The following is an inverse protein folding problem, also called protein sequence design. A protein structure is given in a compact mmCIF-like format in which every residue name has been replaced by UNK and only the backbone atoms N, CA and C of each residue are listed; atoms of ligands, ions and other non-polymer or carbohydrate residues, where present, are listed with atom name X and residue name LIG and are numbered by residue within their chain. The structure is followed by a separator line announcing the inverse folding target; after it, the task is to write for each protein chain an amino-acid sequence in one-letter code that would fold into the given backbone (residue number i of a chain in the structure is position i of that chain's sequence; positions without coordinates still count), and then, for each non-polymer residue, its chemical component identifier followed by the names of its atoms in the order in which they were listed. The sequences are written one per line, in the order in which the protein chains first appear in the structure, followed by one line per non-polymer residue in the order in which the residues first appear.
data_IF_918126530797
#
_entry.id   IF_918126530797
#
_cell.length_a   1.000
_cell.length_b   1.000
_cell.length_c   1.000
_cell.angle_alpha   90.00
_cell.angle_beta   90.00
_cell.angle_gamma   90.00
#
_symmetry.space_group_name_H-M   'P 1'
#
loop_
_entity.id
_entity.type
_entity.pdbx_description
1 polymer ?
#
# COMPACT_ATOMS: atom_id res chain seq x y z
N UNK A 1 124.03 -21.04 -11.18
CA UNK A 1 122.78 -21.14 -10.56
C UNK A 1 121.93 -22.17 -11.60
N UNK A 2 121.53 -23.06 -11.32
CA UNK A 2 121.05 -24.11 -10.42
C UNK A 2 120.06 -24.68 -11.61
N UNK A 3 120.31 -25.50 -12.03
CA UNK A 3 119.35 -26.71 -12.89
C UNK A 3 118.27 -27.11 -12.26
N UNK A 4 119.07 -27.86 -11.01
CA UNK A 4 117.88 -28.38 -10.02
C UNK A 4 116.82 -27.50 -9.65
N UNK A 5 116.98 -26.21 -9.52
CA UNK A 5 115.75 -25.89 -9.08
C UNK A 5 114.80 -25.19 -10.27
N UNK A 6 115.39 -25.42 -11.48
CA UNK A 6 114.34 -24.66 -12.46
C UNK A 6 113.61 -26.13 -12.63
N UNK A 7 114.33 -27.46 -12.66
CA UNK A 7 113.31 -28.73 -12.66
C UNK A 7 112.23 -28.72 -11.73
N UNK A 8 112.65 -28.52 -10.54
CA UNK A 8 111.82 -28.55 -9.29
C UNK A 8 110.71 -27.85 -9.31
N UNK A 9 110.70 -26.30 -10.23
CA UNK A 9 109.61 -25.38 -10.51
C UNK A 9 108.85 -25.95 -11.96
N UNK A 10 109.36 -26.84 -12.83
CA UNK A 10 108.90 -27.31 -13.98
C UNK A 10 107.80 -28.17 -13.67
N UNK A 11 108.25 -29.59 -12.61
CA UNK A 11 107.70 -30.53 -11.71
C UNK A 11 106.46 -29.73 -11.32
N UNK A 12 106.68 -28.75 -10.33
CA UNK A 12 105.23 -27.86 -9.41
C UNK A 12 104.63 -27.94 -10.21
N UNK A 13 105.00 -27.13 -11.33
CA UNK A 13 103.89 -26.24 -12.35
C UNK A 13 103.33 -27.30 -12.57
N UNK A 14 103.50 -28.34 -13.37
CA UNK A 14 103.40 -29.48 -14.29
C UNK A 14 102.02 -30.11 -13.06
N UNK A 15 102.76 -30.41 -11.59
CA UNK A 15 101.29 -31.16 -10.60
C UNK A 15 100.18 -30.04 -10.33
N UNK A 16 100.90 -28.66 -10.03
CA UNK A 16 99.65 -27.43 -9.87
C UNK A 16 98.97 -27.71 -11.16
N UNK A 17 99.36 -27.39 -12.47
CA UNK A 17 98.36 -27.66 -13.72
C UNK A 17 97.43 -29.21 -13.59
N UNK A 18 97.96 -30.23 -13.19
CA UNK A 18 97.14 -31.94 -13.01
C UNK A 18 95.99 -31.47 -11.80
N UNK A 19 96.27 -31.06 -10.64
CA UNK A 19 95.50 -30.63 -9.77
C UNK A 19 94.53 -29.96 -9.86
N UNK A 20 94.81 -28.79 -10.99
CA UNK A 20 93.77 -27.67 -11.49
C UNK A 20 92.97 -28.72 -12.35
N UNK A 21 93.17 -29.50 -13.33
CA UNK A 21 92.24 -29.69 -14.55
C UNK A 21 91.50 -31.15 -13.74
N UNK A 22 91.84 -31.46 -12.35
CA UNK A 22 91.28 -32.61 -11.85
C UNK A 22 90.41 -32.06 -10.97
N UNK A 23 90.17 -30.94 -10.56
CA UNK A 23 89.20 -30.02 -9.78
C UNK A 23 88.26 -29.65 -10.66
N UNK A 24 88.48 -29.52 -11.72
CA UNK A 24 88.05 -28.63 -12.71
C UNK A 24 86.73 -29.87 -13.51
N UNK A 25 87.80 -31.27 -13.53
CA UNK A 25 86.48 -32.13 -14.36
C UNK A 25 85.72 -32.89 -12.95
N UNK A 26 86.36 -32.95 -11.57
CA UNK A 26 85.37 -33.58 -10.34
C UNK A 26 84.09 -32.70 -10.34
N UNK A 27 84.48 -31.28 -10.74
CA UNK A 27 83.10 -30.02 -10.15
C UNK A 27 82.18 -30.30 -10.90
N UNK A 28 82.69 -30.27 -12.69
CA UNK A 28 81.66 -31.02 -13.85
C UNK A 28 81.17 -32.02 -13.85
N UNK A 29 81.55 -33.14 -13.11
CA UNK A 29 80.81 -34.28 -13.35
C UNK A 29 80.01 -34.31 -11.89
N UNK A 30 80.14 -33.67 -10.63
CA UNK A 30 79.23 -33.44 -9.78
C UNK A 30 78.24 -32.20 -10.63
N UNK A 31 78.53 -31.46 -11.24
CA UNK A 31 77.50 -30.39 -11.51
C UNK A 31 76.75 -31.49 -12.68
N UNK A 32 77.23 -32.53 -13.03
CA UNK A 32 76.40 -33.01 -14.68
C UNK A 32 75.43 -34.31 -14.01
N UNK A 33 76.13 -34.89 -12.49
CA UNK A 33 74.98 -34.99 -11.67
C UNK A 33 73.92 -34.80 -10.71
N UNK A 34 74.09 -33.39 -10.65
CA UNK A 34 73.49 -32.51 -10.15
C UNK A 34 72.00 -32.60 -10.89
N UNK A 35 72.22 -32.11 -12.68
CA UNK A 35 71.21 -32.10 -13.58
C UNK A 35 70.64 -33.51 -13.94
N UNK A 36 71.48 -34.77 -13.73
CA UNK A 36 70.49 -35.43 -14.38
C UNK A 36 69.35 -35.95 -12.85
N UNK A 37 70.32 -35.51 -11.32
CA UNK A 37 69.39 -35.82 -10.40
C UNK A 37 67.80 -35.36 -10.52
N UNK A 38 68.33 -33.54 -10.83
CA UNK A 38 67.12 -32.86 -10.71
C UNK A 38 65.85 -32.52 -11.80
N UNK A 39 66.28 -33.29 -13.12
CA UNK A 39 65.80 -33.99 -14.31
C UNK A 39 65.12 -34.94 -13.92
N UNK A 40 65.63 -35.61 -13.35
CA UNK A 40 64.81 -37.07 -12.94
C UNK A 40 63.58 -36.76 -11.63
N UNK A 41 64.07 -36.05 -10.78
CA UNK A 41 63.05 -35.31 -9.76
C UNK A 41 61.87 -35.07 -11.06
N UNK A 42 62.03 -33.74 -11.47
CA UNK A 42 61.37 -33.14 -12.17
C UNK A 42 60.56 -34.07 -13.15
N UNK A 43 61.00 -35.04 -13.85
CA UNK A 43 60.07 -36.31 -14.41
C UNK A 43 59.20 -37.21 -13.61
N UNK A 44 59.49 -37.15 -12.25
CA UNK A 44 58.76 -37.87 -11.01
C UNK A 44 57.58 -37.30 -10.60
N UNK A 45 57.83 -35.69 -10.95
CA UNK A 45 56.98 -34.73 -10.35
C UNK A 45 55.93 -33.64 -11.55
N UNK A 46 56.17 -34.70 -12.55
CA UNK A 46 55.14 -34.45 -13.61
C UNK A 46 53.78 -34.91 -13.05
N UNK A 47 52.72 -34.48 -13.12
CA UNK A 47 51.64 -34.79 -12.56
C UNK A 47 51.22 -36.18 -12.80
N UNK A 48 50.86 -36.78 -12.19
CA UNK A 48 49.91 -37.94 -12.67
C UNK A 48 48.53 -37.45 -13.41
N UNK A 49 48.63 -37.93 -14.38
CA UNK A 49 47.27 -37.74 -15.25
C UNK A 49 45.84 -37.57 -14.67
N UNK A 50 45.73 -37.89 -13.45
CA UNK A 50 44.41 -38.26 -13.05
C UNK A 50 44.34 -37.29 -11.40
N UNK A 51 45.60 -36.84 -11.06
CA UNK A 51 45.70 -35.60 -10.31
C UNK A 51 46.30 -33.91 -11.49
N UNK A 52 45.78 -34.32 -12.57
CA UNK A 52 45.82 -32.94 -13.11
C UNK A 52 44.92 -31.92 -12.70
N UNK A 53 45.74 -31.10 -11.32
CA UNK A 53 44.52 -29.93 -10.36
C UNK A 53 44.25 -28.75 -11.66
N UNK A 54 43.34 -28.44 -12.07
CA UNK A 54 43.20 -27.54 -13.04
C UNK A 54 43.85 -26.49 -12.70
N UNK A 55 44.14 -26.05 -13.96
CA UNK A 55 44.79 -24.61 -14.14
C UNK A 55 44.15 -23.55 -13.42
N UNK A 56 45.55 -22.84 -12.24
CA UNK A 56 45.07 -22.33 -11.27
C UNK A 56 44.18 -20.96 -12.18
N UNK A 57 44.63 -20.77 -13.17
CA UNK A 57 43.56 -19.81 -14.47
C UNK A 57 42.33 -20.20 -14.29
N UNK A 58 42.05 -21.26 -14.28
CA UNK A 58 40.53 -21.98 -14.36
C UNK A 58 39.69 -21.80 -12.96
N UNK A 59 40.75 -22.07 -12.27
CA UNK A 59 39.87 -22.11 -11.11
C UNK A 59 39.51 -20.94 -10.20
N UNK A 60 40.85 -19.55 -10.91
CA UNK A 60 40.24 -18.60 -10.40
C UNK A 60 39.77 -18.03 -11.05
N UNK A 61 39.33 -18.17 -12.43
CA UNK A 61 37.89 -17.59 -13.57
C UNK A 61 36.89 -17.69 -12.77
N UNK A 62 36.92 -19.51 -12.43
CA UNK A 62 35.32 -19.95 -11.90
C UNK A 62 34.95 -19.33 -10.17
N UNK A 63 36.25 -19.12 -9.56
CA UNK A 63 36.02 -18.25 -8.26
C UNK A 63 35.42 -16.77 -8.25
N UNK A 64 35.99 -16.36 -9.34
CA UNK A 64 35.64 -14.59 -9.82
C UNK A 64 34.21 -14.83 -10.23
N UNK A 65 33.61 -15.90 -11.40
CA UNK A 65 32.51 -15.66 -12.09
C UNK A 65 31.49 -16.24 -10.46
N UNK A 66 31.30 -17.17 -9.73
CA UNK A 66 30.88 -17.66 -8.58
C UNK A 66 30.85 -16.07 -7.43
N UNK A 67 31.84 -15.18 -7.44
CA UNK A 67 32.19 -14.34 -6.74
C UNK A 67 31.17 -12.63 -7.55
N UNK A 68 30.77 -12.53 -8.53
CA UNK A 68 29.66 -12.22 -9.57
C UNK A 68 28.38 -12.91 -9.42
N UNK A 69 28.33 -14.05 -9.23
CA UNK A 69 26.84 -14.62 -8.93
C UNK A 69 26.29 -14.26 -7.41
N UNK A 70 27.11 -14.39 -6.70
CA UNK A 70 26.75 -14.31 -5.24
C UNK A 70 26.65 -12.60 -5.25
N UNK A 71 27.25 -11.83 -5.29
CA UNK A 71 27.24 -10.20 -5.74
C UNK A 71 26.01 -9.95 -5.96
N UNK A 72 25.88 -10.50 -7.10
CA UNK A 72 24.22 -10.11 -8.32
C UNK A 72 23.10 -10.23 -7.74
N UNK A 73 23.17 -11.72 -6.64
CA UNK A 73 22.42 -12.31 -5.57
C UNK A 73 21.61 -11.54 -4.70
N UNK A 74 23.37 -11.15 -4.22
CA UNK A 74 22.92 -10.68 -2.73
C UNK A 74 22.21 -8.90 -2.74
N UNK A 75 22.30 -8.71 -4.01
CA UNK A 75 21.74 -6.97 -4.64
C UNK A 75 20.18 -7.36 -4.82
N UNK A 76 19.71 -8.39 -5.40
CA UNK A 76 18.73 -8.58 -5.49
C UNK A 76 18.07 -9.36 -4.58
N UNK A 77 18.44 -9.76 -3.26
CA UNK A 77 18.02 -10.23 -2.17
C UNK A 77 17.96 -8.83 -1.22
N UNK A 78 18.85 -8.26 -1.41
CA UNK A 78 18.69 -6.32 -0.65
C UNK A 78 17.24 -5.45 -0.65
N UNK A 79 17.38 -5.69 -2.36
CA UNK A 79 16.58 -4.81 -2.94
C UNK A 79 15.11 -5.84 -2.31
N UNK A 80 14.65 -6.85 -2.39
CA UNK A 80 13.70 -7.56 -1.87
C UNK A 80 13.39 -7.64 -0.53
N UNK A 81 14.54 -7.55 0.34
CA UNK A 81 14.50 -7.38 1.69
C UNK A 81 13.71 -6.01 2.65
N UNK A 82 14.51 -4.95 1.49
CA UNK A 82 13.81 -3.58 1.77
C UNK A 82 12.48 -3.21 1.35
N UNK A 83 12.01 -3.82 0.78
CA UNK A 83 10.76 -3.62 -0.08
C UNK A 83 9.72 -5.14 1.14
N UNK A 84 10.30 -5.51 1.33
CA UNK A 84 9.58 -6.19 2.47
C UNK A 84 9.60 -5.81 3.69
N UNK A 85 10.59 -4.89 4.50
CA UNK A 85 10.63 -4.46 5.51
C UNK A 85 9.12 -3.10 5.43
N UNK A 86 9.46 -2.15 4.11
CA UNK A 86 8.74 -1.26 3.97
C UNK A 86 7.49 -1.70 3.92
N UNK A 87 6.90 -2.44 3.35
CA UNK A 87 5.35 -3.81 3.65
C UNK A 87 5.08 -4.00 4.84
N UNK A 88 5.89 -4.41 5.75
CA UNK A 88 6.03 -4.91 7.55
C UNK A 88 5.76 -3.41 7.74
N UNK A 89 6.56 -2.57 7.90
CA UNK A 89 5.73 -1.40 8.47
C UNK A 89 4.69 -0.98 7.88
N UNK A 90 4.45 -0.70 7.04
CA UNK A 90 2.96 -0.24 6.62
C UNK A 90 1.87 -1.03 7.00
N UNK A 91 1.79 -2.69 6.79
CA UNK A 91 1.34 -2.79 7.49
C UNK A 91 0.99 -3.37 8.69
N UNK A 92 1.90 -2.72 9.87
CA UNK A 92 2.32 -2.76 11.06
C UNK A 92 1.90 -0.94 11.34
N UNK A 93 1.99 -0.43 10.95
CA UNK A 93 1.30 1.09 11.17
C UNK A 93 -0.27 0.92 10.94
N UNK A 94 -0.75 0.16 9.95
CA UNK A 94 -1.99 -0.06 9.79
C UNK A 94 -3.00 -1.03 10.97
N UNK A 95 -1.82 -2.14 11.26
CA UNK A 95 -2.21 -3.19 11.95
C UNK A 95 -2.20 -2.19 13.42
N UNK A 96 -1.46 -1.20 13.94
CA UNK A 96 -1.00 -0.79 15.22
C UNK A 96 -2.32 0.66 14.73
N UNK A 97 -2.84 0.96 14.06
CA UNK A 97 -3.96 2.08 14.12
C UNK A 97 -4.99 0.93 14.44
N UNK A 98 -5.58 -0.07 13.92
CA UNK A 98 -6.50 -1.30 13.96
C UNK A 98 -6.05 -2.04 15.41
N UNK A 99 -5.02 -1.92 15.80
CA UNK A 99 -4.93 -2.87 17.21
C UNK A 99 -5.76 -2.45 18.24
N UNK A 100 -6.48 -4.13 18.85
CA UNK A 100 -7.41 -4.13 20.05
C UNK A 100 -7.04 -3.46 21.41
N UNK A 101 -6.32 -2.81 21.55
CA UNK A 101 -5.51 -2.22 22.86
C UNK A 101 -6.28 -0.94 23.09
N UNK A 102 -7.15 -0.43 22.11
CA UNK A 102 -7.93 0.48 22.30
C UNK A 102 -9.52 0.21 21.50
N UNK A 103 -9.71 -0.99 22.05
CA UNK A 103 -10.86 -1.43 20.86
C UNK A 103 -12.22 -1.14 22.05
N UNK A 104 -11.85 -0.92 23.35
CA UNK A 104 -13.08 0.14 24.07
C UNK A 104 -13.29 1.38 23.01
N UNK A 105 -14.43 1.28 22.38
CA UNK A 105 -14.71 2.58 22.51
C UNK A 105 -15.07 3.51 23.52
N UNK A 106 -13.86 4.10 23.64
CA UNK A 106 -14.16 5.34 25.29
C UNK A 106 -15.41 5.89 24.79
N UNK A 107 -16.63 5.93 24.87
CA UNK A 107 -18.03 6.69 24.98
C UNK A 107 -17.84 7.36 24.77
N UNK A 108 -16.93 8.66 24.68
CA UNK A 108 -17.08 9.93 23.84
C UNK A 108 -16.58 10.72 22.70
N UNK A 109 -16.31 9.00 22.02
CA UNK A 109 -15.71 9.05 20.53
C UNK A 109 -16.50 7.90 19.62
N UNK A 110 -17.39 7.18 19.97
CA UNK A 110 -18.10 6.19 19.27
C UNK A 110 -17.98 6.09 17.88
N UNK A 111 -17.67 7.73 17.66
CA UNK A 111 -18.27 8.37 16.00
C UNK A 111 -16.84 8.14 14.94
N UNK A 112 -15.86 8.17 15.60
CA UNK A 112 -14.70 8.52 15.49
C UNK A 112 -13.84 7.62 14.19
N UNK A 113 -14.48 7.34 12.87
CA UNK A 113 -14.05 6.10 12.10
C UNK A 113 -13.11 7.04 11.27
N UNK A 114 -11.92 6.48 11.60
CA UNK A 114 -10.25 6.69 11.64
C UNK A 114 -10.32 7.35 10.58
N UNK A 115 -9.58 8.88 10.70
CA UNK A 115 -8.85 9.44 9.35
C UNK A 115 -7.76 8.46 8.30
N UNK A 116 -8.73 8.11 7.68
CA UNK A 116 -7.80 7.10 6.55
C UNK A 116 -7.12 8.30 5.72
N UNK A 117 -5.93 8.25 5.36
CA UNK A 117 -5.07 8.54 4.24
C UNK A 117 -4.12 7.49 4.00
N UNK A 118 -4.49 7.79 2.57
CA UNK A 118 -4.18 7.05 1.18
C UNK A 118 -3.05 6.88 0.72
N UNK A 119 -1.82 5.63 0.91
CA UNK A 119 -0.65 5.89 0.94
C UNK A 119 0.21 6.31 -0.17
N UNK A 120 1.17 6.26 -0.90
CA UNK A 120 1.77 6.66 -1.78
C UNK A 120 2.15 5.06 -2.72
N UNK A 121 2.48 4.46 -1.68
CA UNK A 121 2.84 2.93 -2.22
C UNK A 121 1.55 2.13 -2.86
N UNK A 122 1.69 2.01 -4.27
CA UNK A 122 0.53 1.08 -4.96
C UNK A 122 -0.38 -0.32 -4.26
N UNK A 123 0.94 -0.71 -3.60
CA UNK A 123 0.41 -1.96 -3.16
C UNK A 123 -0.77 -1.83 -1.87
N UNK A 124 0.25 -0.59 -0.97
CA UNK A 124 -0.53 0.05 0.04
C UNK A 124 -1.89 0.31 0.14
N UNK A 125 -2.07 1.03 -1.56
CA UNK A 125 -3.24 1.88 -2.25
C UNK A 125 -4.33 0.91 -2.43
N UNK A 126 -3.59 0.05 -2.84
CA UNK A 126 -4.93 -1.30 -3.41
C UNK A 126 -5.51 -1.99 -2.39
N UNK A 127 -4.35 -2.29 -1.09
CA UNK A 127 -4.99 -2.75 0.33
C UNK A 127 -5.86 -1.32 0.94
N UNK A 128 -5.79 -0.59 0.75
CA UNK A 128 -6.72 0.53 2.01
C UNK A 128 -8.11 0.60 1.01
N UNK A 129 -8.22 0.80 -0.49
CA UNK A 129 -9.34 0.72 -0.84
C UNK A 129 -9.87 -0.20 -0.62
N UNK A 130 -9.61 -1.52 -1.12
CA UNK A 130 -9.89 -2.66 -0.64
C UNK A 130 -10.65 -3.44 0.87
N UNK A 131 -9.91 -2.44 1.55
CA UNK A 131 -10.05 -3.09 3.48
C UNK A 131 -11.29 -1.80 3.43
N UNK A 132 -11.16 -0.24 2.88
CA UNK A 132 -12.35 0.42 3.37
C UNK A 132 -13.55 0.46 2.73
N UNK A 133 -13.67 -0.48 1.41
CA UNK A 133 -14.85 -0.38 0.64
C UNK A 133 -15.54 -1.76 1.97
N UNK A 134 -14.78 -2.79 2.00
CA UNK A 134 -14.92 -4.18 2.66
C UNK A 134 -15.43 -3.38 4.10
N UNK A 135 -14.43 -2.52 4.92
CA UNK A 135 -14.88 -1.76 6.35
C UNK A 135 -16.41 -1.59 6.67
N UNK A 136 -16.70 -0.65 5.22
CA UNK A 136 -17.97 0.04 5.33
C UNK A 136 -19.19 -0.96 5.08
N UNK A 137 -18.92 -2.34 3.87
CA UNK A 137 -19.60 -2.79 3.57
C UNK A 137 -20.33 -3.73 4.93
N UNK A 138 -19.49 -4.28 5.52
CA UNK A 138 -19.44 -4.94 6.59
C UNK A 138 -19.89 -4.54 7.96
N UNK A 139 -19.96 -2.97 8.43
CA UNK A 139 -20.51 -1.95 9.23
C UNK A 139 -21.85 -1.95 8.76
N UNK A 140 -22.30 -2.30 7.31
CA UNK A 140 -23.76 -1.46 6.95
C UNK A 140 -24.91 -1.61 8.28
N UNK A 141 -24.94 -2.88 8.52
CA UNK A 141 -25.80 -3.07 9.53
C UNK A 141 -26.06 -2.55 11.12
N UNK A 142 -25.00 -2.41 11.45
CA UNK A 142 -24.52 -1.41 12.44
C UNK A 142 -25.36 -0.01 12.52
N UNK A 143 -24.77 0.66 11.33
CA UNK A 143 -24.92 1.96 10.79
C UNK A 143 -26.11 1.71 10.32
N UNK A 144 -26.85 0.75 10.08
CA UNK A 144 -28.53 1.08 9.49
C UNK A 144 -29.42 1.20 10.71
N UNK A 145 -28.98 0.21 12.12
CA UNK A 145 -29.55 0.20 13.42
C UNK A 145 -29.37 1.63 14.46
N UNK A 146 -28.13 2.48 14.01
CA UNK A 146 -27.88 3.16 14.30
C UNK A 146 -28.45 4.90 14.06
N UNK A 147 -28.87 4.34 12.77
CA UNK A 147 -30.18 5.49 11.95
C UNK A 147 -31.34 5.29 12.28
N UNK A 148 -31.53 4.32 13.23
CA UNK A 148 -32.77 4.17 13.90
C UNK A 148 -34.44 3.89 12.88
N UNK A 149 -33.77 3.02 11.72
CA UNK A 149 -34.72 3.34 10.51
C UNK A 149 -36.27 2.67 10.76
N UNK A 150 -37.12 3.17 11.19
CA UNK A 150 -38.76 2.24 10.95
C UNK A 150 -38.70 0.98 10.50
N UNK A 151 -38.94 -0.13 11.58
CA UNK A 151 -39.26 -1.22 10.60
C UNK A 151 -40.35 -1.76 9.87
N UNK A 152 -41.16 -0.88 9.20
CA UNK A 152 -41.98 -0.27 8.07
C UNK A 152 -42.86 0.94 7.88
N UNK A 153 -42.90 0.89 6.41
CA UNK A 153 -43.40 2.74 6.80
C UNK A 153 -42.10 3.59 5.54
N UNK A 154 -42.53 4.17 4.88
CA UNK A 154 -41.50 5.36 4.67
C UNK A 154 -41.03 6.51 5.42
N UNK A 155 -39.86 6.71 5.84
CA UNK A 155 -39.34 7.50 6.43
C UNK A 155 -38.56 8.32 5.21
N UNK A 156 -38.14 9.76 5.77
CA UNK A 156 -37.30 10.84 5.08
C UNK A 156 -36.97 11.64 6.04
N UNK A 157 -36.24 11.83 6.81
CA UNK A 157 -35.78 13.31 7.77
C UNK A 157 -34.18 13.10 7.95
N UNK A 158 -33.95 13.78 8.93
CA UNK A 158 -32.16 13.95 9.31
C UNK A 158 -32.32 13.68 10.66
N UNK A 159 -31.51 13.17 11.17
CA UNK A 159 -30.64 13.03 12.83
C UNK A 159 -29.80 13.55 12.60
N UNK A 160 -29.78 14.45 14.00
CA UNK A 160 -28.17 15.63 14.51
C UNK A 160 -28.35 14.92 16.22
N UNK A 161 -27.03 13.87 16.16
CA UNK A 161 -26.55 13.23 17.46
C UNK A 161 -25.22 14.16 17.70
N UNK A 162 -25.42 14.45 19.34
CA UNK A 162 -24.30 15.04 20.02
C UNK A 162 -23.57 13.93 20.31
N UNK A 163 -21.80 14.21 19.46
CA UNK A 163 -21.14 13.10 19.62
C UNK A 163 -20.03 12.87 20.62
N UNK A 164 -19.61 14.38 21.10
CA UNK A 164 -18.89 14.75 22.45
C UNK A 164 -18.31 15.56 21.96
N UNK A 165 -17.42 16.46 23.02
CA UNK A 165 -16.24 17.46 22.19
C UNK A 165 -17.43 18.76 21.83
N UNK A 166 -18.66 18.41 22.19
CA UNK A 166 -19.44 19.74 21.47
C UNK A 166 -19.75 19.70 20.05
N UNK A 167 -18.98 18.30 19.62
CA UNK A 167 -19.39 17.91 18.09
C UNK A 167 -20.62 17.70 17.35
N UNK A 168 -21.19 17.35 16.26
CA UNK A 168 -22.44 16.67 15.94
C UNK A 168 -22.10 15.54 15.15
N UNK A 169 -23.00 14.76 14.73
CA UNK A 169 -23.16 13.59 13.67
C UNK A 169 -24.37 13.67 13.18
N UNK A 170 -24.78 14.13 11.92
CA UNK A 170 -25.49 14.19 11.01
C UNK A 170 -25.64 12.58 10.24
N UNK A 171 -27.15 12.29 10.49
CA UNK A 171 -27.49 11.26 9.79
C UNK A 171 -28.79 11.73 8.35
N UNK A 172 -28.63 11.36 7.26
CA UNK A 172 -30.41 11.30 6.63
C UNK A 172 -30.40 10.43 6.47
N UNK A 173 -31.81 9.65 6.20
CA UNK A 173 -32.63 8.94 6.41
C UNK A 173 -33.87 8.72 5.12
N UNK A 174 -33.30 7.84 4.53
CA UNK A 174 -34.58 7.81 3.64
C UNK A 174 -35.03 6.14 3.24
N UNK A 175 -36.34 5.83 3.55
CA UNK A 175 -36.83 4.38 3.06
C UNK A 175 -37.95 4.68 2.60
N UNK A 176 -38.26 3.93 1.61
CA UNK A 176 -39.19 3.45 1.15
C UNK A 176 -39.28 2.08 0.44
N UNK A 177 -40.70 1.71 0.54
CA UNK A 177 -40.78 0.12 0.30
C UNK A 177 -41.65 0.25 -1.06
N UNK A 178 -41.64 -0.54 -2.09
CA UNK A 178 -42.15 -0.70 -3.63
C UNK A 178 -42.83 -2.09 -3.66
N UNK A 179 -43.79 -1.89 -4.82
CA UNK A 179 -44.75 -3.08 -4.92
C UNK A 179 -44.16 -3.89 -6.19
N UNK A 180 -42.64 -3.46 -6.48
CA UNK A 180 -41.99 -4.35 -7.73
C UNK A 180 -40.95 -5.69 -7.10
N UNK A 181 -40.82 -6.80 -7.53
CA UNK A 181 -39.61 -7.22 -7.26
C UNK A 181 -38.28 -7.12 -7.29
N UNK A 182 -37.37 -7.46 -6.34
CA UNK A 182 -36.39 -6.97 -6.30
C UNK A 182 -35.07 -6.63 -7.76
N UNK A 183 -35.76 -7.44 -8.84
CA UNK A 183 -34.56 -7.41 -9.41
C UNK A 183 -34.91 -6.21 -10.52
N UNK A 184 -36.60 -6.43 -10.71
CA UNK A 184 -36.98 -5.34 -11.44
C UNK A 184 -36.44 -3.86 -10.42
N UNK A 185 -36.84 -3.54 -9.70
CA UNK A 185 -36.20 -2.15 -8.60
C UNK A 185 -34.64 -2.38 -8.65
N UNK A 186 -33.70 -3.06 -8.64
CA UNK A 186 -32.73 -3.33 -9.04
C UNK A 186 -32.03 -2.70 -10.42
N UNK A 187 -33.36 -3.29 -11.64
CA UNK A 187 -32.68 -2.48 -13.03
C UNK A 187 -33.05 -1.20 -13.45
N UNK A 188 -33.95 -0.75 -12.02
CA UNK A 188 -34.43 0.99 -12.15
C UNK A 188 -33.33 1.52 -11.42
N UNK A 189 -32.86 0.93 -10.34
CA UNK A 189 -32.65 2.28 -9.39
C UNK A 189 -30.80 2.06 -9.22
N UNK A 190 -30.36 0.77 -9.73
CA UNK A 190 -28.75 0.78 -9.82
C UNK A 190 -28.33 2.00 -11.02
N UNK A 191 -29.15 1.94 -12.34
CA UNK A 191 -27.98 2.85 -13.24
C UNK A 191 -28.18 3.82 -12.79
N UNK A 192 -29.25 4.50 -11.94
CA UNK A 192 -29.52 5.87 -11.54
C UNK A 192 -28.69 6.54 -10.11
N UNK A 193 -28.36 5.04 -9.33
CA UNK A 193 -27.41 5.00 -7.95
C UNK A 193 -26.14 5.34 -8.37
N UNK A 194 -25.56 4.41 -9.56
CA UNK A 194 -24.54 4.49 -10.18
C UNK A 194 -23.98 5.79 -10.51
N UNK A 195 -24.74 6.46 -11.35
CA UNK A 195 -24.83 8.07 -11.96
C UNK A 195 -24.41 8.73 -11.11
N UNK A 196 -24.85 9.21 -10.17
CA UNK A 196 -24.60 9.52 -8.68
C UNK A 196 -23.27 9.40 -7.85
N UNK A 197 -22.55 7.98 -7.79
CA UNK A 197 -21.72 7.16 -7.32
C UNK A 197 -20.36 7.76 -8.23
N UNK A 198 -20.44 7.38 -9.50
CA UNK A 198 -19.63 8.18 -10.22
C UNK A 198 -19.24 9.37 -9.88
N UNK A 199 -20.13 10.45 -9.71
CA UNK A 199 -20.45 11.98 -9.87
C UNK A 199 -20.54 12.49 -11.08
N UNK A 200 -21.35 12.25 -11.78
CA UNK A 200 -21.54 12.54 -13.47
C UNK A 200 -22.28 13.80 -13.19
N UNK A 201 -23.39 14.20 -12.25
CA UNK A 201 -23.95 15.44 -11.95
C UNK A 201 -23.49 15.87 -11.05
N UNK A 202 -22.15 16.19 -10.38
CA UNK A 202 -21.83 16.82 -9.85
C UNK A 202 -20.98 17.91 -10.05
N UNK A 203 -21.36 19.58 -9.08
CA UNK A 203 -20.94 20.77 -10.01
C UNK A 203 -19.63 21.15 -9.71
N UNK A 204 -18.82 20.13 -9.29
CA UNK A 204 -17.09 20.22 -8.80
C UNK A 204 -16.24 19.57 -10.23
N UNK A 205 -15.36 20.18 -10.58
CA UNK A 205 -14.39 19.15 -11.22
C UNK A 205 -13.74 17.71 -10.39
N UNK A 206 -14.45 16.86 -11.12
CA UNK A 206 -13.99 15.53 -10.53
C UNK A 206 -13.57 14.70 -11.47
N UNK A 207 -12.40 13.98 -11.05
CA UNK A 207 -11.40 13.23 -11.56
C UNK A 207 -11.87 11.72 -11.12
N UNK A 208 -11.44 11.20 -11.55
CA UNK A 208 -11.14 9.21 -11.70
C UNK A 208 -9.24 9.15 -11.56
N UNK A 209 -9.24 8.26 -10.33
CA UNK A 209 -7.86 8.38 -9.77
C UNK A 209 -8.11 6.46 -9.62
N UNK A 210 -6.25 6.14 -9.98
CA UNK A 210 -6.06 4.66 -9.82
C UNK A 210 -6.98 3.61 -10.54
N UNK A 211 -7.57 4.09 -11.74
CA UNK A 211 -8.37 3.02 -12.68
C UNK A 211 -7.92 1.91 -12.57
N UNK A 212 -6.52 1.23 -12.66
CA UNK A 212 -5.95 0.11 -13.12
C UNK A 212 -5.91 -0.48 -11.84
N UNK A 213 -5.67 0.13 -10.62
CA UNK A 213 -5.63 -0.17 -9.38
C UNK A 213 -7.14 -0.76 -8.68
N UNK A 214 -8.15 -0.04 -9.28
CA UNK A 214 -9.53 -0.19 -9.14
C UNK A 214 -10.12 -0.97 -9.30
N UNK A 215 -9.96 -1.09 -10.95
CA UNK A 215 -10.34 -2.17 -11.92
C UNK A 215 -10.33 -3.70 -11.32
N UNK A 216 -8.65 -3.91 -10.92
CA UNK A 216 -8.15 -4.90 -10.21
C UNK A 216 -8.91 -5.79 -9.18
N UNK A 217 -8.99 -4.54 -8.15
CA UNK A 217 -9.75 -5.00 -6.78
C UNK A 217 -10.96 -5.35 -7.31
N UNK A 218 -11.87 -4.54 -7.89
CA UNK A 218 -13.06 -4.93 -8.10
C UNK A 218 -13.71 -3.74 -9.53
N UNK A 219 -14.60 -4.58 -10.47
CA UNK A 219 -15.37 -4.05 -11.46
C UNK A 219 -16.09 -2.44 -11.41
N UNK A 220 -16.91 -2.83 -10.23
CA UNK A 220 -17.49 -1.90 -9.66
C UNK A 220 -16.69 -0.62 -8.63
N UNK A 221 -15.63 -1.00 -8.07
CA UNK A 221 -15.18 -0.14 -7.75
C UNK A 221 -14.85 1.45 -7.98
N UNK A 222 -15.23 2.19 -7.92
CA UNK A 222 -14.71 3.71 -8.56
C UNK A 222 -13.78 4.23 -7.35
N UNK A 223 -12.53 4.95 -7.45
CA UNK A 223 -12.10 5.93 -6.59
C UNK A 223 -11.78 7.19 -7.43
N UNK A 224 -11.89 8.37 -6.89
CA UNK A 224 -12.15 9.82 -7.37
C UNK A 224 -12.02 10.95 -6.32
N UNK A 225 -11.41 12.22 -6.97
CA UNK A 225 -11.23 13.33 -6.55
C UNK A 225 -12.04 14.52 -6.53
N UNK A 226 -12.48 14.79 -5.71
CA UNK A 226 -13.34 16.05 -6.41
C UNK A 226 -12.80 17.59 -5.55
N UNK A 227 -12.24 18.45 -6.31
CA UNK A 227 -11.28 19.05 -5.81
C UNK A 227 -12.53 20.64 -5.45
N UNK A 228 -12.46 20.59 -4.40
CA UNK A 228 -13.84 21.43 -3.74
C UNK A 228 -13.29 23.42 -3.60
N UNK A 229 -12.30 23.05 -3.26
CA UNK A 229 -11.48 24.61 -2.98
C UNK A 229 -10.04 24.30 -2.93
N UNK A 230 -8.93 25.65 -2.85
CA UNK A 230 -7.30 25.11 -2.95
C UNK A 230 -7.09 24.34 -1.44
N UNK A 231 -8.24 24.37 -0.13
CA UNK A 231 -7.52 23.85 1.06
C UNK A 231 -8.44 22.68 1.20
N UNK A 232 -9.74 22.28 0.36
CA UNK A 232 -10.65 20.79 0.46
C UNK A 232 -10.44 20.40 -1.38
N UNK A 233 -10.21 18.87 -0.38
CA UNK A 233 -10.32 18.26 -1.50
C UNK A 233 -11.70 16.71 -0.82
N UNK A 234 -12.32 15.99 -1.70
CA UNK A 234 -12.94 15.19 -1.33
C UNK A 234 -12.66 13.75 -2.16
N UNK A 235 -12.31 12.99 -1.40
CA UNK A 235 -11.57 11.56 -1.90
C UNK A 235 -12.80 10.50 -2.20
N UNK A 236 -13.38 10.42 -2.88
CA UNK A 236 -14.58 9.35 -2.72
C UNK A 236 -14.40 7.90 -3.55
N UNK A 237 -14.30 6.96 -2.97
CA UNK A 237 -14.85 5.85 -3.16
C UNK A 237 -15.96 5.11 -2.89
N UNK A 238 -16.36 4.53 -4.28
CA UNK A 238 -17.53 3.48 -3.97
C UNK A 238 -17.40 2.75 -4.37
N UNK A 239 -18.36 1.14 -4.64
CA UNK A 239 -18.02 -0.19 -4.98
C UNK A 239 -19.92 -0.31 -4.56
N UNK A 240 -19.77 -1.68 -5.33
CA UNK A 240 -21.31 -2.23 -4.95
C UNK A 240 -20.96 -3.51 -4.58
N UNK A 241 -22.18 -4.35 -3.48
CA UNK A 241 -21.98 -5.24 -3.21
C UNK A 241 -23.01 -6.28 -3.52
N UNK A 242 -22.90 -7.48 -4.09
CA UNK A 242 -24.09 -7.76 -3.95
C UNK A 242 -24.64 -8.72 -3.56
N UNK A 243 -25.76 -9.84 -3.31
CA UNK A 243 -25.80 -11.31 -2.53
C UNK A 243 -27.14 -11.14 -3.16
N UNK A 244 -28.03 -12.53 -2.86
CA UNK A 244 -29.25 -13.16 -4.14
C UNK A 244 -30.40 -12.36 -3.80
N UNK A 245 -30.29 -11.90 -2.51
CA UNK A 245 -31.56 -10.60 -1.73
C UNK A 245 -31.63 -9.52 -1.56
N UNK A 246 -30.08 -8.94 -1.43
CA UNK A 246 -29.66 -7.77 -1.15
C UNK A 246 -28.50 -7.28 -1.53
N UNK A 247 -28.19 -5.65 -2.15
CA UNK A 247 -27.40 -5.28 -2.74
C UNK A 247 -27.18 -4.01 -1.87
N UNK A 248 -26.11 -3.65 -1.68
CA UNK A 248 -24.96 -2.50 -1.21
C UNK A 248 -24.59 -1.64 -1.91
N UNK A 249 -25.24 -0.27 -2.37
CA UNK A 249 -23.89 0.63 -2.97
C UNK A 249 -23.68 1.29 -2.13
N UNK A 250 -22.21 1.39 -2.05
CA UNK A 250 -20.97 2.19 -1.13
C UNK A 250 -20.90 3.53 -1.44
N UNK A 251 -20.51 4.65 -0.97
CA UNK A 251 -19.82 5.75 -1.35
C UNK A 251 -19.38 6.55 0.15
N UNK A 252 -17.87 6.56 0.44
CA UNK A 252 -17.26 7.26 1.12
C UNK A 252 -16.37 8.34 0.66
N UNK A 253 -15.71 8.82 1.58
CA UNK A 253 -14.50 9.94 1.26
C UNK A 253 -13.56 9.64 2.43
N UNK A 254 -11.92 9.55 1.95
CA UNK A 254 -11.09 9.24 2.30
C UNK A 254 -10.63 10.43 2.88
N UNK A 255 -9.83 11.02 3.89
CA UNK A 255 -9.11 11.98 4.37
C UNK A 255 -8.30 12.78 3.77
N UNK A 256 -7.47 12.05 3.19
CA UNK A 256 -6.35 12.55 2.47
C UNK A 256 -5.75 11.06 1.57
N UNK A 257 -4.86 11.89 0.59
CA UNK A 257 -4.43 11.10 -0.30
C UNK A 257 -3.00 11.57 -0.11
N UNK A 258 -1.95 10.94 -0.37
CA UNK A 258 -0.66 11.35 0.06
C UNK A 258 0.22 11.57 -1.59
N UNK A 259 -0.39 11.60 -2.06
CA UNK A 259 -0.03 11.64 -3.96
C UNK A 259 -0.88 13.17 -4.15
N UNK A 260 -1.31 13.63 -3.52
CA UNK A 260 -2.01 15.30 -3.79
C UNK A 260 -1.59 15.94 -2.59
N UNK A 261 -2.31 17.24 -2.97
CA UNK A 261 -2.06 18.01 -1.90
C UNK A 261 -2.41 17.86 -0.24
N UNK A 262 -2.39 18.67 0.99
CA UNK A 262 -2.58 18.61 1.93
C UNK A 262 -4.16 18.78 1.96
N UNK A 263 -4.90 18.25 2.48
CA UNK A 263 -6.54 18.52 2.70
C UNK A 263 -6.96 19.25 4.01
N UNK A 264 -6.48 20.68 4.28
CA UNK A 264 -6.76 21.22 5.23
C UNK A 264 -7.99 21.31 6.44
N UNK A 265 -9.12 21.13 4.91
CA UNK A 265 -10.62 21.15 5.87
C UNK A 265 -11.57 19.72 4.79
N UNK A 266 -11.75 19.50 5.91
CA UNK A 266 -12.57 17.88 5.48
C UNK A 266 -13.22 17.42 6.46
N UNK A 267 -14.50 16.58 6.03
CA UNK A 267 -15.25 15.61 7.19
C UNK A 267 -15.35 14.54 6.71
N UNK A 268 -15.70 12.89 7.37
CA UNK A 268 -16.11 11.93 7.17
C UNK A 268 -17.55 12.08 6.28
N UNK A 269 -17.61 11.79 5.51
CA UNK A 269 -19.07 11.85 4.65
C UNK A 269 -19.13 10.15 4.62
N UNK A 270 -20.21 9.75 4.23
CA UNK A 270 -20.38 7.95 4.10
C UNK A 270 -21.68 8.12 3.61
N UNK A 271 -21.94 7.32 2.36
CA UNK A 271 -23.69 6.77 2.06
C UNK A 271 -23.57 5.47 1.49
N UNK A 272 -24.68 4.73 2.21
CA UNK A 272 -25.51 3.30 2.10
C UNK A 272 -26.96 3.31 1.05
N UNK A 273 -26.69 2.82 -0.09
CA UNK A 273 -28.30 2.69 -0.59
C UNK A 273 -28.12 1.08 -0.47
N UNK A 274 -29.27 1.00 0.35
CA UNK A 274 -29.34 -0.54 0.40
C UNK A 274 -30.89 -1.13 -0.22
N UNK A 275 -30.83 -1.82 -0.96
CA UNK A 275 -31.80 -2.34 -1.82
C UNK A 275 -31.81 -4.24 -1.55
N UNK A 276 -32.38 -4.29 -0.90
CA UNK A 276 -33.09 -5.56 -0.39
C UNK A 276 -34.68 -6.01 -0.45
N UNK A 277 -34.93 -7.59 -0.28
CA UNK A 277 -35.84 -8.40 -0.72
C UNK A 277 -37.22 -7.99 0.67
N UNK A 278 -38.07 -7.40 0.69
CA UNK A 278 -39.10 -7.25 1.40
C UNK A 278 -40.51 -7.57 1.27
N UNK A 279 -40.93 -8.79 1.93
CA UNK A 279 -42.40 -8.89 2.14
C UNK A 279 -42.43 -9.67 -0.01
N UNK A 280 -43.95 -9.17 -0.30
CA UNK A 280 -43.83 -9.51 -1.57
C UNK A 280 -43.29 -8.56 -3.00
N UNK A 281 -42.39 -7.63 -2.06
CA UNK A 281 -41.99 -6.31 -2.79
C UNK A 281 -40.36 -6.56 -2.09
N UNK A 282 -40.27 -5.04 -2.47
CA UNK A 282 -38.66 -4.51 -2.15
C UNK A 282 -38.31 -3.38 -1.04
N UNK A 283 -37.27 -3.33 -0.60
CA UNK A 283 -37.53 -1.93 0.04
C UNK A 283 -35.92 -1.53 -0.13
N UNK A 284 -36.10 -0.33 -0.16
CA UNK A 284 -34.93 0.69 -0.72
C UNK A 284 -34.77 1.85 0.79
N UNK A 285 -33.19 1.55 1.22
CA UNK A 285 -32.65 2.27 2.44
C UNK A 285 -31.60 3.26 1.63
N UNK A 286 -31.80 4.55 1.61
CA UNK A 286 -30.57 5.88 1.64
C UNK A 286 -30.40 6.21 2.60
N UNK A 287 -28.89 6.26 3.54
CA UNK A 287 -28.60 6.59 4.45
C UNK A 287 -27.18 7.03 4.19
N UNK A 288 -27.03 8.38 4.14
CA UNK A 288 -26.10 9.36 4.45
C UNK A 288 -25.64 9.92 6.41
N UNK A 289 -23.99 9.67 6.15
CA UNK A 289 -23.76 9.72 7.69
C UNK A 289 -22.56 11.14 7.05
N UNK A 290 -22.59 12.06 7.98
CA UNK A 290 -21.35 12.95 7.89
C UNK A 290 -20.89 13.61 9.23
N UNK A 291 -19.98 13.00 9.40
CA UNK A 291 -19.35 13.59 10.85
C UNK A 291 -19.47 15.04 11.07
N UNK A 292 -18.32 15.16 12.12
CA UNK A 292 -17.67 16.87 12.45
C UNK A 292 -16.71 16.98 11.25
N UNK A 293 -17.04 18.34 10.80
CA UNK A 293 -15.62 18.78 10.08
C UNK A 293 -14.30 18.62 11.01
N UNK A 294 -13.28 18.40 10.26
CA UNK A 294 -12.31 18.79 10.51
C UNK A 294 -11.23 19.77 10.43
N UNK A 295 -10.40 21.07 10.63
CA UNK A 295 -9.95 22.04 9.83
C UNK A 295 -8.07 21.99 11.07
N UNK A 296 -7.71 21.56 9.94
CA UNK A 296 -6.21 21.62 10.48
C UNK A 296 -5.84 20.61 11.28
N UNK A 297 -6.40 19.40 11.55
CA UNK A 297 -6.62 18.17 12.05
C UNK A 297 -7.27 18.58 12.89
N UNK A 298 -7.83 19.47 13.52
CA UNK A 298 -8.68 19.52 15.36
C UNK A 298 -10.57 19.68 14.47
N UNK A 299 -11.06 18.77 15.35
CA UNK A 299 -12.72 19.02 15.39
C UNK A 299 -13.02 19.62 15.42
N UNK A 300 -13.61 20.11 14.56
CA UNK A 300 -14.63 21.48 14.79
C UNK A 300 -15.90 21.25 14.99
N UNK A 301 -16.09 22.09 16.55
CA UNK A 301 -17.05 22.40 17.76
C UNK A 301 -17.84 22.60 16.73
N UNK A 302 -19.73 22.71 17.38
CA UNK A 302 -20.91 23.13 16.89
C UNK A 302 -20.96 24.71 16.75
N UNK A 303 -20.40 25.49 17.73
CA UNK A 303 -20.10 26.98 17.67
C UNK A 303 -20.00 26.95 16.04
N UNK A 304 -18.93 26.62 15.40
CA UNK A 304 -18.23 27.00 13.69
C UNK A 304 -18.51 25.58 13.04
N UNK A 305 -19.72 24.55 13.44
CA UNK A 305 -20.11 23.74 12.48
C UNK A 305 -20.94 23.84 11.08
N UNK A 306 -21.74 25.27 11.86
CA UNK A 306 -23.24 25.69 11.39
C UNK A 306 -22.62 26.70 9.96
N UNK A 307 -21.59 27.95 10.35
CA UNK A 307 -20.75 28.54 9.62
C UNK A 307 -19.88 28.10 8.38
N UNK A 308 -19.51 26.57 8.93
CA UNK A 308 -18.95 25.78 7.73
C UNK A 308 -19.89 24.94 6.66
N UNK A 309 -20.95 24.75 7.30
CA UNK A 309 -21.99 24.14 6.34
C UNK A 309 -22.73 25.81 5.92
N UNK A 310 -22.83 26.53 6.19
CA UNK A 310 -23.17 27.82 5.51
C UNK A 310 -22.83 27.97 4.10
N UNK A 311 -20.93 28.19 4.31
CA UNK A 311 -19.73 27.86 3.33
C UNK A 311 -19.98 27.23 2.02
N UNK A 312 -20.69 25.46 2.45
CA UNK A 312 -20.79 24.67 1.85
C UNK A 312 -22.16 24.90 1.10
N UNK A 313 -22.51 25.30 1.35
CA UNK A 313 -24.23 25.35 0.76
C UNK A 313 -24.59 26.62 0.01
N UNK A 314 -23.83 27.56 0.48
CA UNK A 314 -23.72 29.38 0.30
C UNK A 314 -24.54 29.38 0.31
N UNK A 315 -25.02 29.17 1.61
CA UNK A 315 -26.89 30.18 1.94
C UNK A 315 -26.60 29.70 3.86
N UNK A 316 -27.56 30.88 4.04
CA UNK A 316 -27.47 31.22 5.58
C UNK A 316 -28.36 30.06 6.58
N UNK A 317 -28.20 29.53 7.28
CA UNK A 317 -29.01 28.56 8.04
C UNK A 317 -29.16 29.27 9.70
N UNK A 318 -29.06 30.25 10.07
CA UNK A 318 -29.14 30.86 10.93
C UNK A 318 -29.25 29.97 12.22
N UNK A 319 -29.04 29.17 12.51
CA UNK A 319 -29.61 27.67 13.43
C UNK A 319 -28.37 28.54 14.84
N UNK A 320 -29.08 28.14 16.04
CA UNK A 320 -28.68 28.34 16.93
C UNK A 320 -28.15 27.50 18.09
N UNK A 321 -28.76 25.98 17.20
CA UNK A 321 -29.15 24.60 18.93
C UNK A 321 -29.19 23.80 17.58
N UNK A 322 -28.50 22.79 17.86
CA UNK A 322 -28.20 21.26 16.99
C UNK A 322 -29.77 20.68 16.54
N UNK A 323 -31.11 21.27 17.21
CA UNK A 323 -32.73 20.74 17.20
C UNK A 323 -33.00 21.79 15.74
N UNK A 324 -32.47 23.14 16.10
CA UNK A 324 -32.94 24.03 14.78
C UNK A 324 -32.47 23.72 13.76
N UNK A 325 -30.86 23.40 13.22
CA UNK A 325 -30.13 22.48 12.54
C UNK A 325 -30.71 21.40 11.71
N UNK A 326 -31.49 20.43 12.98
CA UNK A 326 -31.68 19.31 12.10
C UNK A 326 -33.34 19.72 11.41
N UNK A 327 -34.03 20.71 11.72
CA UNK A 327 -35.42 21.09 11.57
C UNK A 327 -35.18 21.22 10.00
N UNK A 328 -33.70 22.35 9.90
CA UNK A 328 -33.00 23.06 8.61
C UNK A 328 -33.00 21.72 7.48
N UNK A 329 -32.07 21.24 8.31
CA UNK A 329 -31.66 19.76 7.29
C UNK A 329 -32.88 18.81 7.04
N UNK A 330 -33.58 18.97 7.39
CA UNK A 330 -34.63 18.04 7.56
C UNK A 330 -35.44 18.46 6.62
N UNK A 331 -36.14 19.62 6.48
CA UNK A 331 -36.49 20.85 5.34
C UNK A 331 -36.07 20.38 4.03
N UNK A 332 -34.43 20.63 3.68
CA UNK A 332 -34.06 20.62 2.79
C UNK A 332 -33.80 19.37 2.03
N UNK A 333 -33.57 18.96 2.78
CA UNK A 333 -33.07 16.69 1.92
C UNK A 333 -34.16 16.33 2.01
N UNK A 334 -35.58 16.74 2.50
CA UNK A 334 -36.71 15.85 2.47
C UNK A 334 -37.01 14.68 1.12
N UNK A 335 -37.36 15.49 -0.19
CA UNK A 335 -38.05 15.89 -1.44
C UNK A 335 -37.28 14.98 -2.14
N UNK A 336 -35.95 15.61 -2.74
CA UNK A 336 -35.16 14.91 -3.72
C UNK A 336 -35.02 13.72 -3.42
N UNK A 337 -34.30 13.51 -2.41
CA UNK A 337 -34.09 12.04 -1.61
C UNK A 337 -34.53 11.07 -1.92
N UNK A 338 -36.01 11.23 -2.12
CA UNK A 338 -37.19 10.75 -1.94
C UNK A 338 -37.37 10.65 -3.47
N UNK A 339 -37.18 11.33 -4.18
CA UNK A 339 -37.87 11.56 -5.59
C UNK A 339 -36.71 10.13 -6.50
N UNK A 340 -35.62 10.52 -6.05
CA UNK A 340 -34.38 9.53 -6.36
C UNK A 340 -34.12 8.34 -6.43
N UNK A 341 -35.33 7.52 -5.28
CA UNK A 341 -35.55 6.32 -4.89
C UNK A 341 -36.82 5.33 -5.22
N UNK A 342 -37.60 6.73 -6.22
CA UNK A 342 -38.72 6.09 -6.59
C UNK A 342 -38.80 5.98 -7.54
N UNK A 343 -39.64 4.48 -7.89
CA UNK A 343 -39.51 3.81 -9.79
C UNK A 343 -40.38 4.55 -10.13
N UNK A 344 -41.38 5.43 -10.24
CA UNK A 344 -42.36 5.30 -10.65
C UNK A 344 -42.16 6.84 -12.17
#
# INVERSE_FOLDING_TARGET
MDERRREHVRLRNRLKQQRHKARYINERDLLQDQVAQLTALLATWRPHPRLATLPWRDVAAGLADAVDEAQTTRAALQRRYAVLQDLMRGALLVGASISRHNNVPTSAMDFAWECMTLATDPTARRLGLDWYTKHMYHNTDMMLERSRFPSDGAVSDVIVDECGNDCVDVFGRVQVNHNVSFEEAYAILAPRINTLLRGDSMAHTSAFLDQQITSEIDPTLVYRRMAVSGDDSRYYVSREFATEGRVVFLLGNLAHDELQPANQTWRPRRFWYVLERHGTGCRVRFMWYNGPYVVDGQLVPWASHVALTENEYGERINAKSPAQFQSYLAAKYGQDDVEMLSID
#
